data_IF_022273229866
#
_entry.id   IF_022273229866
#
_cell.length_a   1.000
_cell.length_b   1.000
_cell.length_c   1.000
_cell.angle_alpha   90.00
_cell.angle_beta   90.00
_cell.angle_gamma   90.00
#
_symmetry.space_group_name_H-M   'P 1'
#
loop_
_entity.id
_entity.type
_entity.pdbx_description
1 polymer ?
#
# COMPACT_ATOMS: atom_id res chain seq x y z
N UNK A 1 -37.24 19.75 30.76
CA UNK A 1 -36.55 18.81 31.44
C UNK A 1 -36.54 17.41 30.65
N UNK A 2 -34.95 17.72 30.32
CA UNK A 2 -34.38 16.58 29.21
C UNK A 2 -34.16 15.58 29.24
N UNK A 3 -33.84 14.41 28.25
CA UNK A 3 -32.95 13.54 28.45
C UNK A 3 -33.52 11.84 28.53
N UNK A 4 -33.42 11.04 27.54
CA UNK A 4 -32.07 10.79 27.15
C UNK A 4 -32.56 10.04 26.09
N UNK A 5 -32.46 9.53 24.65
CA UNK A 5 -32.33 8.13 24.21
C UNK A 5 -30.55 8.10 23.61
N UNK A 6 -29.81 6.89 24.14
CA UNK A 6 -28.86 7.44 23.38
C UNK A 6 -28.47 5.78 22.29
N UNK A 7 -28.84 5.67 21.29
CA UNK A 7 -28.32 4.84 20.09
C UNK A 7 -27.03 4.62 20.16
N UNK A 8 -26.57 3.20 20.41
CA UNK A 8 -25.24 2.47 20.45
C UNK A 8 -24.94 2.09 19.18
N UNK A 9 -24.32 3.47 18.20
CA UNK A 9 -23.84 2.68 16.90
C UNK A 9 -22.53 3.07 16.89
N UNK A 10 -22.10 1.46 17.12
CA UNK A 10 -20.41 1.55 17.15
C UNK A 10 -20.09 1.26 15.82
N UNK A 11 -19.77 2.06 14.85
CA UNK A 11 -19.39 2.11 13.87
C UNK A 11 -17.62 2.13 13.46
N UNK A 12 -16.98 1.84 13.02
CA UNK A 12 -15.45 1.24 12.76
C UNK A 12 -14.76 2.48 12.84
N UNK A 13 -14.02 3.26 13.43
CA UNK A 13 -14.15 4.84 13.47
C UNK A 13 -12.57 4.86 13.06
N UNK A 14 -11.81 3.67 12.85
CA UNK A 14 -10.16 3.81 12.58
C UNK A 14 -9.89 3.45 10.54
N UNK A 15 -10.88 3.62 10.06
CA UNK A 15 -10.99 3.44 8.58
C UNK A 15 -10.67 4.89 7.67
N UNK A 16 -11.24 5.49 8.72
CA UNK A 16 -12.00 6.82 7.79
C UNK A 16 -10.56 7.89 7.81
N UNK A 17 -9.63 7.28 8.65
CA UNK A 17 -8.58 8.61 8.73
C UNK A 17 -7.46 8.01 7.66
N UNK A 18 -7.51 6.99 6.59
CA UNK A 18 -7.31 6.68 5.39
C UNK A 18 -6.81 8.19 4.39
N UNK A 19 -7.75 9.03 4.51
CA UNK A 19 -7.88 10.53 4.08
C UNK A 19 -6.93 11.68 4.60
N UNK A 20 -5.87 11.29 5.72
CA UNK A 20 -5.32 12.38 6.11
C UNK A 20 -3.95 12.18 5.77
N UNK A 21 -3.20 11.21 5.30
CA UNK A 21 -1.57 11.04 4.94
C UNK A 21 -1.31 10.55 3.50
N UNK A 22 -1.67 11.55 2.53
CA UNK A 22 -1.37 11.61 0.85
C UNK A 22 -1.36 12.88 0.25
N UNK A 23 -0.07 13.31 0.71
CA UNK A 23 0.41 14.52 0.15
C UNK A 23 0.35 15.20 -1.26
N UNK A 24 0.73 16.85 -1.02
CA UNK A 24 0.52 17.01 -2.39
C UNK A 24 1.21 16.57 -3.66
N UNK A 25 -0.15 16.57 -4.48
CA UNK A 25 0.48 15.77 -6.28
C UNK A 25 1.45 16.62 -6.76
N UNK A 26 1.50 17.81 -6.37
CA UNK A 26 2.70 19.04 -6.76
C UNK A 26 4.28 18.47 -7.34
N UNK A 27 4.23 17.21 -6.43
CA UNK A 27 5.54 16.44 -6.77
C UNK A 27 5.74 16.05 -7.49
N UNK A 28 4.20 15.25 -8.14
CA UNK A 28 4.72 14.31 -9.49
C UNK A 28 5.31 14.79 -10.90
N UNK A 29 5.15 16.29 -11.07
CA UNK A 29 5.20 16.88 -12.34
C UNK A 29 6.75 17.74 -13.20
N UNK A 30 7.29 18.00 -11.38
CA UNK A 30 9.09 18.13 -11.98
C UNK A 30 10.02 17.80 -11.72
N UNK A 31 10.02 16.34 -12.55
CA UNK A 31 10.78 15.62 -13.00
C UNK A 31 11.19 14.95 -14.22
N UNK A 32 11.56 15.72 -15.31
CA UNK A 32 12.04 15.60 -16.56
C UNK A 32 13.46 15.47 -17.11
N UNK A 33 14.24 14.94 -16.20
CA UNK A 33 15.22 14.73 -16.05
C UNK A 33 15.87 12.72 -16.20
N UNK A 34 16.26 12.22 -17.32
CA UNK A 34 16.61 10.84 -17.15
C UNK A 34 17.84 10.91 -16.49
N UNK A 35 17.43 9.57 -15.85
CA UNK A 35 18.51 9.58 -14.65
C UNK A 35 20.04 9.22 -15.26
N UNK A 36 20.89 10.16 -14.91
CA UNK A 36 22.11 9.81 -14.83
C UNK A 36 23.12 9.49 -13.86
N UNK A 37 23.58 8.39 -14.55
CA UNK A 37 24.06 7.36 -13.87
C UNK A 37 25.33 7.15 -12.51
N UNK A 38 25.07 8.70 -11.72
CA UNK A 38 26.36 8.44 -10.44
C UNK A 38 25.84 9.20 -9.33
N UNK A 39 24.78 9.27 -8.78
CA UNK A 39 24.61 9.78 -7.50
C UNK A 39 23.05 9.41 -6.87
N UNK A 40 22.69 8.29 -7.81
CA UNK A 40 21.35 7.62 -7.14
C UNK A 40 21.48 6.74 -5.24
N UNK A 41 22.46 5.92 -5.55
CA UNK A 41 23.08 5.27 -4.05
C UNK A 41 22.71 6.11 -2.96
N UNK A 42 23.42 6.96 -2.98
CA UNK A 42 22.76 8.02 -1.99
C UNK A 42 21.90 8.09 -1.64
N UNK A 43 20.47 8.27 -2.11
CA UNK A 43 19.22 8.87 -1.92
C UNK A 43 18.44 8.07 -0.99
N UNK A 44 18.99 6.96 -0.90
CA UNK A 44 17.69 5.93 -0.53
C UNK A 44 18.02 5.43 1.16
N UNK A 45 19.75 5.47 0.98
CA UNK A 45 20.12 5.11 2.09
C UNK A 45 20.01 6.72 3.27
N UNK A 46 20.24 7.89 2.36
CA UNK A 46 19.44 9.52 3.13
C UNK A 46 18.24 9.44 3.55
N UNK A 47 16.99 8.93 3.13
CA UNK A 47 16.45 8.61 3.00
C UNK A 47 15.67 8.07 4.54
N UNK A 48 16.58 7.13 4.47
CA UNK A 48 15.76 6.39 5.87
C UNK A 48 16.47 6.73 6.73
N UNK A 49 17.42 7.45 6.62
CA UNK A 49 18.76 8.74 7.90
C UNK A 49 17.71 9.36 8.20
N UNK A 50 16.63 10.23 7.13
CA UNK A 50 15.40 11.14 7.76
C UNK A 50 14.83 10.46 8.50
N UNK A 51 14.39 9.74 7.66
CA UNK A 51 12.60 8.91 9.12
C UNK A 51 13.48 8.78 10.30
N UNK A 52 14.68 8.30 10.11
CA UNK A 52 15.21 7.79 11.57
C UNK A 52 15.33 8.96 12.51
N UNK A 53 16.11 9.64 11.97
CA UNK A 53 16.11 11.02 12.60
C UNK A 53 14.68 11.80 12.66
N UNK A 54 13.86 11.70 12.73
CA UNK A 54 12.24 12.24 12.73
C UNK A 54 12.78 13.58 11.74
N UNK A 55 13.61 13.33 10.91
CA UNK A 55 14.06 14.88 9.92
C UNK A 55 12.52 14.95 8.86
N UNK A 56 12.07 13.62 8.78
CA UNK A 56 10.94 13.26 7.56
C UNK A 56 9.97 12.38 8.09
N UNK A 57 8.66 12.85 8.20
CA UNK A 57 7.57 12.05 8.79
C UNK A 57 6.01 12.31 7.89
N UNK A 58 6.42 13.00 6.51
CA UNK A 58 5.68 12.90 5.81
C UNK A 58 5.31 11.67 4.88
N UNK A 59 4.32 12.00 3.75
CA UNK A 59 4.39 11.09 2.96
C UNK A 59 5.30 10.15 2.08
N UNK A 60 5.96 9.00 1.55
CA UNK A 60 7.18 8.71 0.99
C UNK A 60 7.05 9.16 -0.66
N UNK A 61 5.73 9.95 -1.19
CA UNK A 61 5.48 9.74 -2.66
C UNK A 61 6.77 10.55 -3.28
N UNK A 62 7.22 10.12 -4.34
CA UNK A 62 7.87 10.87 -5.28
C UNK A 62 9.25 10.95 -4.51
N UNK A 63 9.12 10.52 -3.55
CA UNK A 63 10.94 10.10 -2.86
C UNK A 63 11.29 9.14 -3.79
N UNK A 64 12.67 9.04 -3.32
CA UNK A 64 13.57 8.01 -4.32
C UNK A 64 13.39 7.11 -5.41
N UNK A 65 13.12 7.93 -6.31
CA UNK A 65 12.27 7.22 -7.70
C UNK A 65 13.42 6.20 -8.12
N UNK A 66 12.66 5.25 -8.46
CA UNK A 66 13.20 3.77 -9.36
C UNK A 66 13.57 2.76 -8.22
N UNK A 67 13.55 3.03 -6.64
CA UNK A 67 13.40 2.39 -5.74
C UNK A 67 12.35 1.81 -5.37
N UNK A 68 12.03 0.32 -4.95
CA UNK A 68 10.47 -0.08 -4.59
C UNK A 68 10.66 -0.18 -2.66
N UNK A 69 9.29 0.79 -2.88
CA UNK A 69 8.74 1.16 -2.02
C UNK A 69 8.05 -0.01 -1.26
N UNK A 70 8.02 -0.09 -0.46
CA UNK A 70 7.16 -1.54 0.78
C UNK A 70 6.46 -0.95 1.92
N UNK A 71 5.10 -1.85 1.83
CA UNK A 71 4.54 -1.98 3.10
C UNK A 71 5.20 -2.35 4.05
N UNK A 72 4.70 -2.32 5.23
CA UNK A 72 4.88 -3.13 6.72
C UNK A 72 4.12 -3.81 7.16
N UNK A 73 4.40 -4.61 7.82
CA UNK A 73 3.36 -5.53 8.52
C UNK A 73 4.57 -6.80 9.28
N UNK A 74 4.19 -6.33 10.49
CA UNK A 74 4.73 -6.75 11.86
C UNK A 74 3.29 -7.51 12.78
N UNK A 75 3.84 -9.14 12.74
CA UNK A 75 3.13 -10.12 13.21
C UNK A 75 3.87 -10.73 14.55
N UNK A 76 3.33 -11.25 15.59
CA UNK A 76 3.57 -12.58 16.19
C UNK A 76 3.79 -13.70 15.43
N UNK A 77 4.76 -14.33 16.30
CA UNK A 77 5.18 -15.33 14.99
C UNK A 77 4.69 -16.51 15.19
N UNK A 78 3.33 -16.27 16.15
CA UNK A 78 1.99 -17.70 15.80
C UNK A 78 1.06 -17.23 14.86
N UNK A 79 1.19 -16.07 14.21
CA UNK A 79 0.20 -15.70 13.13
C UNK A 79 1.31 -15.78 11.59
N UNK A 80 2.34 -15.47 12.16
CA UNK A 80 3.42 -15.31 10.89
C UNK A 80 3.51 -16.57 9.88
N UNK A 81 3.39 -17.49 10.43
CA UNK A 81 2.92 -18.70 9.49
C UNK A 81 1.64 -18.45 8.29
N UNK A 82 0.67 -18.47 9.21
CA UNK A 82 -0.56 -18.40 8.37
C UNK A 82 -0.79 -16.95 7.19
N UNK A 83 -0.01 -16.14 7.87
CA UNK A 83 0.20 -14.72 6.73
C UNK A 83 0.96 -14.95 5.95
N UNK A 84 2.19 -15.61 5.74
CA UNK A 84 2.92 -16.20 4.67
C UNK A 84 2.05 -16.77 3.92
N UNK A 85 1.07 -17.86 4.87
CA UNK A 85 0.31 -18.76 3.23
C UNK A 85 -0.71 -17.93 2.58
N UNK A 86 -1.02 -17.33 3.55
CA UNK A 86 -2.34 -15.70 2.78
C UNK A 86 -1.51 -15.34 1.97
N UNK A 87 -0.45 -14.18 2.12
CA UNK A 87 0.08 -13.83 0.81
C UNK A 87 0.38 -14.54 -0.02
N UNK A 88 1.11 -16.22 0.06
CA UNK A 88 1.54 -16.74 -1.09
C UNK A 88 0.52 -16.99 -1.95
N UNK A 89 -0.71 -17.43 -1.56
CA UNK A 89 -1.87 -17.73 -1.99
C UNK A 89 -2.90 -16.63 -2.97
N UNK A 90 -2.16 -15.22 -2.11
CA UNK A 90 -2.98 -13.83 -2.83
C UNK A 90 -2.24 -12.97 -3.29
N UNK A 91 -1.07 -13.35 -3.80
CA UNK A 91 0.01 -12.91 -4.27
C UNK A 91 0.05 -11.23 -4.87
N UNK A 92 -1.07 -11.50 -6.18
CA UNK A 92 -1.81 -10.14 -6.86
C UNK A 92 -1.61 -8.97 -5.58
N UNK A 93 -2.56 -9.25 -5.02
CA UNK A 93 -2.93 -8.12 -3.88
C UNK A 93 -2.05 -8.37 -2.90
N UNK A 94 -0.75 -9.07 -2.21
CA UNK A 94 -0.15 -9.19 -1.16
C UNK A 94 1.51 -9.67 -1.60
N UNK A 95 1.71 -9.16 -2.62
CA UNK A 95 3.20 -9.48 -2.95
C UNK A 95 4.23 -9.54 -1.94
N UNK A 96 5.00 -10.05 -1.53
CA UNK A 96 5.73 -10.26 -0.60
C UNK A 96 6.82 -10.12 -1.47
N UNK A 97 8.18 -8.89 -0.67
CA UNK A 97 9.08 -8.55 -1.15
C UNK A 97 10.11 -9.38 -0.32
N UNK A 98 9.94 -9.21 1.18
CA UNK A 98 10.65 -9.83 1.62
C UNK A 98 10.16 -10.67 2.88
N UNK A 99 10.73 -10.92 3.73
CA UNK A 99 10.29 -11.83 5.46
C UNK A 99 11.74 -11.46 6.08
N UNK A 100 11.40 -10.41 7.22
CA UNK A 100 12.00 -11.21 8.70
C UNK A 100 12.58 -12.61 9.08
N UNK A 101 13.23 -12.92 9.55
CA UNK A 101 13.38 -14.27 10.61
C UNK A 101 12.69 -13.52 11.76
N UNK A 102 12.29 -14.42 12.81
CA UNK A 102 12.04 -13.87 14.07
C UNK A 102 12.71 -13.19 14.59
N UNK A 103 12.19 -12.37 15.23
CA UNK A 103 12.32 -11.12 16.29
C UNK A 103 13.60 -10.02 15.10
N UNK A 104 14.04 -10.28 14.43
CA UNK A 104 14.68 -9.47 13.49
C UNK A 104 13.98 -8.01 12.85
N UNK A 105 14.41 -7.00 12.55
CA UNK A 105 14.19 -5.88 12.46
C UNK A 105 14.38 -5.72 11.43
N UNK A 106 15.68 -6.34 10.86
CA UNK A 106 16.27 -6.30 9.22
C UNK A 106 15.96 -7.03 7.78
N UNK A 107 15.52 -6.23 6.95
CA UNK A 107 14.86 -7.26 5.58
C UNK A 107 16.28 -7.09 5.23
N UNK A 108 17.18 -8.05 5.09
CA UNK A 108 18.43 -8.16 4.20
C UNK A 108 18.81 -9.24 2.63
N UNK A 109 16.67 -9.41 2.93
CA UNK A 109 16.59 -9.90 1.37
C UNK A 109 16.57 -8.56 0.06
N UNK A 110 15.92 -7.17 0.62
CA UNK A 110 16.14 -5.95 -0.05
C UNK A 110 17.03 -4.33 0.30
N UNK A 111 18.06 -4.88 1.53
CA UNK A 111 18.42 -3.87 2.20
C UNK A 111 20.04 -4.19 2.85
N UNK A 112 20.95 -3.87 3.02
CA UNK A 112 22.53 -4.46 3.38
C UNK A 112 22.11 -3.78 5.23
N UNK A 113 21.66 -2.35 4.76
CA UNK A 113 21.60 -1.69 6.29
C UNK A 113 20.49 -0.77 6.57
N UNK A 114 19.49 -1.42 6.96
CA UNK A 114 18.11 -0.75 7.78
C UNK A 114 17.79 -0.95 8.89
N UNK A 115 16.42 -0.31 9.49
CA UNK A 115 16.25 -0.95 11.15
C UNK A 115 14.71 -0.56 10.54
N UNK A 116 14.11 -1.49 10.60
CA UNK A 116 12.80 -1.39 10.38
C UNK A 116 11.40 -0.68 11.36
N UNK A 117 12.35 -0.45 12.60
CA UNK A 117 11.39 -0.16 14.26
C UNK A 117 11.54 1.65 13.66
N UNK A 118 12.77 1.94 12.82
CA UNK A 118 12.91 3.68 12.44
C UNK A 118 12.88 3.87 11.05
N UNK A 119 13.43 3.58 9.98
CA UNK A 119 13.77 4.04 9.04
C UNK A 119 12.46 3.83 7.99
N UNK A 120 10.83 3.88 8.70
CA UNK A 120 9.91 4.60 7.74
C UNK A 120 9.30 6.00 8.57
N UNK A 121 8.29 6.63 7.89
CA UNK A 121 8.22 7.87 8.27
C UNK A 121 7.45 8.22 9.33
N UNK A 122 5.96 7.26 9.53
CA UNK A 122 5.47 6.44 10.87
C UNK A 122 4.45 5.19 10.36
N UNK A 123 4.26 4.67 11.77
CA UNK A 123 3.64 3.63 11.64
C UNK A 123 2.56 3.24 12.66
N UNK A 124 1.60 2.14 12.41
CA UNK A 124 0.69 2.27 13.17
C UNK A 124 0.37 0.89 14.02
N UNK A 125 -0.36 0.93 15.10
CA UNK A 125 -0.33 -0.28 16.20
C UNK A 125 -1.51 -1.02 16.50
N UNK A 126 -1.41 -2.21 16.28
CA UNK A 126 -3.01 -2.62 16.18
C UNK A 126 -2.69 -3.89 17.63
N UNK A 127 -3.88 -4.45 18.44
CA UNK A 127 -4.35 -5.07 19.10
C UNK A 127 -5.78 -5.12 18.77
N UNK A 128 -5.69 -6.66 18.52
CA UNK A 128 -7.23 -7.22 18.35
C UNK A 128 -8.33 -6.86 17.45
N UNK A 129 -6.86 -6.56 16.56
CA UNK A 129 -7.84 -5.56 14.90
C UNK A 129 -7.63 -4.24 15.27
N UNK A 130 -8.00 -3.57 15.97
CA UNK A 130 -8.38 -2.19 16.74
C UNK A 130 -6.82 -1.40 16.46
N UNK A 131 -6.88 -0.62 16.09
CA UNK A 131 -5.79 0.70 16.27
C UNK A 131 -5.55 0.86 17.46
N UNK A 132 -4.69 0.88 18.10
CA UNK A 132 -4.08 1.43 19.63
C UNK A 132 -3.21 2.64 19.57
N UNK A 133 -2.63 2.65 18.68
CA UNK A 133 -1.59 3.43 18.70
C UNK A 133 -1.29 4.27 16.98
N UNK A 134 -1.43 5.30 16.70
CA UNK A 134 -0.98 5.86 15.19
C UNK A 134 -0.09 6.54 15.40
N UNK A 135 0.52 6.80 14.02
CA UNK A 135 1.49 7.82 13.18
C UNK A 135 2.58 7.92 14.07
N UNK A 136 3.05 6.80 14.64
CA UNK A 136 4.25 6.67 15.72
C UNK A 136 5.56 7.03 14.93
N UNK A 137 6.22 8.01 15.07
CA UNK A 137 8.00 8.07 14.43
C UNK A 137 9.10 6.92 14.82
N UNK A 138 8.90 5.79 15.77
CA UNK A 138 9.49 4.83 16.67
C UNK A 138 8.18 3.57 17.03
N UNK A 139 9.13 2.38 16.34
CA UNK A 139 8.21 1.03 17.10
C UNK A 139 9.34 0.42 18.35
N UNK A 140 10.63 1.06 18.65
CA UNK A 140 11.63 0.07 19.18
C UNK A 140 11.55 -0.62 20.48
N UNK A 141 10.55 0.40 20.61
CA UNK A 141 10.12 -0.20 22.09
C UNK A 141 8.68 -1.35 22.21
N UNK A 142 8.04 -1.54 20.99
CA UNK A 142 6.63 -1.85 20.56
C UNK A 142 7.42 -2.97 20.37
N UNK A 143 7.96 -3.26 19.38
CA UNK A 143 8.68 -4.24 18.03
C UNK A 143 9.03 -5.67 19.18
N UNK A 144 7.99 -6.33 19.24
CA UNK A 144 7.67 -7.72 19.39
C UNK A 144 9.21 -8.56 19.30
N UNK A 145 9.57 -9.24 20.41
CA UNK A 145 10.88 -10.08 20.56
C UNK A 145 11.18 -11.62 19.57
N UNK A 146 9.83 -11.64 19.38
CA UNK A 146 8.99 -12.77 18.64
C UNK A 146 8.27 -12.25 17.41
N UNK A 147 8.57 -10.97 16.99
CA UNK A 147 8.04 -10.50 15.85
C UNK A 147 8.53 -11.31 14.60
N UNK A 148 7.66 -11.29 13.67
CA UNK A 148 7.78 -11.44 11.93
C UNK A 148 7.62 -10.22 11.21
N UNK A 149 8.55 -9.51 10.50
CA UNK A 149 7.97 -8.36 9.86
C UNK A 149 8.14 -9.20 8.41
N UNK A 150 6.87 -8.56 7.54
CA UNK A 150 6.89 -8.76 6.10
C UNK A 150 6.48 -7.79 5.06
N UNK A 151 7.61 -7.26 4.21
CA UNK A 151 7.47 -6.29 3.19
C UNK A 151 6.94 -7.13 2.47
N UNK A 152 5.74 -5.82 2.15
CA UNK A 152 4.79 -6.36 0.82
C UNK A 152 5.16 -5.33 -0.11
N UNK A 153 5.37 -5.36 -1.71
CA UNK A 153 5.59 -4.61 -2.51
C UNK A 153 3.94 -3.48 -2.25
N UNK A 154 4.70 -2.64 -3.25
CA UNK A 154 3.53 -1.42 -3.23
C UNK A 154 3.45 -0.63 -4.96
N UNK A 155 1.97 -0.46 -4.89
CA UNK A 155 1.30 -0.19 -6.04
C UNK A 155 2.36 1.13 -6.79
N UNK A 156 2.79 2.04 -5.77
CA UNK A 156 3.44 3.70 -6.55
C UNK A 156 4.03 3.61 -7.59
N UNK A 157 5.18 2.39 -7.79
CA UNK A 157 5.66 2.30 -8.86
C UNK A 157 5.23 2.22 -10.23
N UNK A 158 3.81 1.52 -10.30
CA UNK A 158 2.99 1.95 -11.48
C UNK A 158 2.85 2.89 -12.12
N UNK A 159 2.66 4.14 -11.40
CA UNK A 159 2.20 4.78 -12.27
C UNK A 159 3.01 5.62 -13.00
N UNK A 160 4.58 5.32 -12.31
CA UNK A 160 5.54 6.12 -13.27
C UNK A 160 5.60 6.05 -14.51
N UNK A 161 5.28 4.11 -14.47
CA UNK A 161 5.37 3.06 -15.81
C UNK A 161 4.50 4.07 -16.67
N UNK A 162 3.10 4.46 -16.22
CA UNK A 162 2.36 4.56 -17.16
C UNK A 162 2.53 5.98 -17.54
N UNK A 163 2.71 6.81 -16.93
CA UNK A 163 3.05 8.39 -17.63
C UNK A 163 4.18 8.50 -18.71
N UNK A 164 5.46 6.99 -17.95
CA UNK A 164 7.11 7.22 -19.15
C UNK A 164 6.01 7.21 -20.91
N UNK A 165 5.09 5.68 -20.93
CA UNK A 165 4.94 5.32 -21.24
C UNK A 165 3.18 6.03 -22.32
N UNK A 166 3.09 7.06 -21.77
CA UNK A 166 2.42 8.39 -22.61
C UNK A 166 0.61 7.82 -22.45
N UNK A 167 0.69 7.01 -20.99
CA UNK A 167 -0.88 6.67 -20.69
C UNK A 167 -1.02 7.22 -19.68
N UNK A 168 -2.29 7.83 -19.44
CA UNK A 168 -3.07 9.31 -18.88
C UNK A 168 -2.97 7.63 -17.49
N UNK A 169 -2.75 8.65 -16.11
CA UNK A 169 -2.89 8.51 -14.93
C UNK A 169 -3.95 9.52 -13.89
N UNK A 170 -5.56 8.99 -14.60
CA UNK A 170 -6.38 10.25 -13.73
C UNK A 170 -6.28 10.96 -12.95
N UNK A 171 -6.41 10.28 -11.96
CA UNK A 171 -5.60 10.49 -10.18
C UNK A 171 -4.66 11.61 -10.19
N UNK A 172 -3.81 11.36 -10.88
CA UNK A 172 -2.52 12.23 -10.87
C UNK A 172 -3.02 13.65 -11.88
N UNK A 173 -3.31 13.64 -13.01
CA UNK A 173 -3.96 14.46 -13.69
C UNK A 173 -4.85 15.61 -12.90
N UNK A 174 -6.07 15.13 -11.78
CA UNK A 174 -6.71 15.70 -11.09
C UNK A 174 -6.23 16.09 -9.54
N UNK A 175 -5.18 15.71 -9.33
CA UNK A 175 -4.54 15.78 -8.31
C UNK A 175 -4.82 15.24 -6.90
N UNK A 176 -5.39 14.32 -6.90
CA UNK A 176 -6.54 13.20 -6.12
C UNK A 176 -5.58 11.77 -6.15
N UNK A 177 -6.24 11.27 -4.81
CA UNK A 177 -5.23 9.74 -4.78
C UNK A 177 -6.24 8.87 -5.44
N UNK A 178 -5.45 7.79 -5.63
CA UNK A 178 -6.45 6.84 -6.75
C UNK A 178 -7.11 5.93 -5.71
N UNK A 179 -8.62 5.88 -6.53
CA UNK A 179 -9.88 4.85 -6.48
C UNK A 179 -9.41 3.54 -6.33
N UNK A 180 -9.91 3.03 -4.86
CA UNK A 180 -10.20 2.22 -4.74
C UNK A 180 -11.64 1.74 -3.59
N UNK A 181 -11.47 0.17 -4.11
CA UNK A 181 -12.75 -0.14 -4.07
C UNK A 181 -12.38 -1.68 -3.19
N UNK A 182 -13.41 -2.00 -2.58
CA UNK A 182 -13.97 -3.39 -1.78
C UNK A 182 -14.83 -4.13 -2.54
N UNK A 183 -13.90 -4.84 -3.37
CA UNK A 183 -15.04 -6.04 -3.93
C UNK A 183 -15.75 -7.29 -3.61
N UNK A 184 -16.49 -7.63 -4.25
CA UNK A 184 -17.12 -9.16 -3.65
C UNK A 184 -16.03 -10.53 -4.17
N UNK A 185 -14.92 -10.07 -4.68
CA UNK A 185 -13.77 -11.44 -4.97
C UNK A 185 -12.80 -11.73 -3.52
N UNK A 186 -13.37 -13.01 -2.97
CA UNK A 186 -12.91 -13.66 -2.05
C UNK A 186 -11.38 -13.54 -2.26
N UNK A 187 -10.81 -13.31 -1.19
CA UNK A 187 -9.18 -14.24 -0.85
C UNK A 187 -9.44 -15.51 -0.80
N UNK A 188 -8.24 -16.35 -1.46
CA UNK A 188 -7.76 -17.32 -0.51
C UNK A 188 -7.36 -17.34 0.60
N UNK A 189 -8.05 -18.16 1.91
CA UNK A 189 -7.97 -17.86 2.97
C UNK A 189 -6.56 -18.84 3.45
N UNK A 190 -5.99 -18.36 4.66
CA UNK A 190 -5.44 -19.21 5.24
C UNK A 190 -5.44 -18.97 7.04
N UNK A 191 -5.63 -19.54 7.89
CA UNK A 191 -5.58 -19.54 8.84
C UNK A 191 -6.77 -18.63 9.27
N UNK A 192 -6.63 -17.92 10.11
CA UNK A 192 -7.72 -16.69 10.52
C UNK A 192 -7.63 -15.80 9.58
N UNK A 193 -6.77 -15.58 8.26
CA UNK A 193 -6.74 -14.71 7.41
C UNK A 193 -7.72 -14.99 6.24
N UNK A 194 -8.70 -14.14 6.06
CA UNK A 194 -9.72 -13.87 5.09
C UNK A 194 -10.32 -12.86 4.70
N UNK A 195 -11.12 -12.48 3.91
CA UNK A 195 -11.02 -10.86 3.01
C UNK A 195 -11.41 -10.78 2.10
N UNK A 196 -11.86 -9.57 1.46
CA UNK A 196 -12.28 -9.64 0.01
C UNK A 196 -10.99 -8.83 -0.67
N UNK A 197 -10.77 -9.25 -1.73
CA UNK A 197 -9.40 -8.26 -2.68
C UNK A 197 -9.94 -6.80 -2.56
N UNK A 198 -9.34 -6.32 -2.32
CA UNK A 198 -8.83 -4.52 -2.31
C UNK A 198 -8.89 -4.00 -3.78
N UNK A 199 -9.42 -3.34 -4.71
CA UNK A 199 -8.87 -3.16 -6.03
C UNK A 199 -8.56 -1.46 -6.10
N UNK A 200 -7.37 -1.24 -6.96
CA UNK A 200 -7.43 0.20 -7.41
C UNK A 200 -7.88 0.32 -8.58
N UNK A 201 -8.38 1.27 -8.82
CA UNK A 201 -9.31 1.80 -10.76
C UNK A 201 -8.62 2.65 -11.12
N UNK A 202 -8.25 2.37 -12.07
CA UNK A 202 -7.59 3.53 -13.23
C UNK A 202 -8.82 3.54 -14.34
N UNK A 203 -8.98 4.56 -14.72
CA UNK A 203 -9.93 4.83 -16.25
C UNK A 203 -8.37 4.56 -17.41
N UNK A 204 -8.58 3.90 -18.49
CA UNK A 204 -7.55 3.71 -19.40
C UNK A 204 -8.40 3.97 -20.96
N UNK A 205 -7.79 4.75 -21.85
CA UNK A 205 -8.29 4.73 -23.17
C UNK A 205 -8.36 2.98 -23.75
N UNK A 206 -9.53 2.98 -24.30
CA UNK A 206 -9.63 1.20 -24.70
C UNK A 206 -8.61 0.92 -25.66
N UNK A 207 -7.72 2.06 -26.41
CA UNK A 207 -6.29 1.79 -26.88
C UNK A 207 -5.19 1.03 -26.37
N UNK A 208 -5.35 1.92 -25.62
CA UNK A 208 -4.44 1.90 -24.12
C UNK A 208 -3.82 0.42 -23.38
N UNK A 209 -5.09 -0.37 -23.45
CA UNK A 209 -5.64 -1.37 -22.48
C UNK A 209 -4.54 -2.47 -22.22
N UNK A 210 -4.81 -3.40 -23.57
CA UNK A 210 -3.40 -4.08 -23.59
C UNK A 210 -2.43 -3.16 -23.53
N UNK A 211 -1.82 -2.57 -23.44
CA UNK A 211 -0.33 -1.78 -22.94
C UNK A 211 -0.50 -1.68 -21.98
N UNK A 212 -1.67 -1.28 -21.18
CA UNK A 212 -1.25 -1.31 -19.19
C UNK A 212 -1.72 -2.50 -19.03
N UNK A 213 -2.02 -3.49 -19.77
CA UNK A 213 -1.85 -5.02 -19.20
C UNK A 213 -0.18 -5.88 -19.48
N UNK A 214 0.32 -5.35 -20.77
CA UNK A 214 1.76 -5.50 -21.14
C UNK A 214 2.96 -5.17 -20.09
N UNK A 215 2.82 -3.71 -19.84
CA UNK A 215 3.72 -2.84 -18.97
C UNK A 215 3.28 -3.56 -17.30
N UNK A 216 2.36 -3.73 -16.54
CA UNK A 216 2.14 -3.95 -15.37
C UNK A 216 2.28 -5.54 -15.44
N UNK A 217 2.18 -6.67 -16.07
CA UNK A 217 2.62 -7.71 -16.21
C UNK A 217 4.44 -7.71 -15.73
N UNK A 218 5.00 -6.83 -15.73
CA UNK A 218 6.67 -7.09 -15.74
C UNK A 218 6.91 -6.76 -14.23
N UNK A 219 5.80 -6.23 -13.62
CA UNK A 219 6.09 -5.74 -11.87
C UNK A 219 4.89 -6.47 -11.10
N UNK A 220 5.02 -7.58 -11.44
CA UNK A 220 4.29 -8.60 -10.27
C UNK A 220 4.69 -7.80 -8.73
N UNK A 221 5.41 -7.52 -8.55
CA UNK A 221 5.58 -6.76 -7.21
C UNK A 221 5.45 -5.90 -6.87
N UNK A 222 4.93 -5.07 -8.08
CA UNK A 222 4.17 -3.34 -7.76
C UNK A 222 2.68 -3.35 -8.59
N UNK A 223 1.97 -3.97 -8.68
CA UNK A 223 0.62 -4.31 -8.92
C UNK A 223 0.54 -6.00 -9.51
N UNK A 224 1.38 -5.99 -10.27
CA UNK A 224 1.03 -7.28 -11.60
C UNK A 224 0.05 -6.81 -12.04
N UNK A 225 -0.38 -7.67 -13.09
CA UNK A 225 -1.53 -7.76 -14.08
C UNK A 225 -2.74 -6.90 -13.51
N UNK A 226 -3.27 -6.64 -14.29
CA UNK A 226 -5.19 -6.13 -13.56
C UNK A 226 -5.59 -7.68 -13.85
N UNK A 227 -6.48 -7.62 -12.32
CA UNK A 227 -7.31 -8.75 -12.01
C UNK A 227 -9.05 -8.67 -12.92
N UNK A 228 -9.08 -7.20 -13.53
CA UNK A 228 -9.99 -7.12 -14.21
C UNK A 228 -10.16 -5.98 -14.96
N UNK A 229 -10.94 -6.00 -16.04
CA UNK A 229 -10.53 -4.74 -17.39
C UNK A 229 -12.36 -4.30 -17.33
N UNK A 230 -13.40 -3.28 -17.13
CA UNK A 230 -14.36 -3.38 -17.93
C UNK A 230 -15.05 -2.90 -16.56
N UNK A 231 -16.77 -4.16 -16.85
CA UNK A 231 -17.92 -3.59 -15.84
C UNK A 231 -17.29 -3.43 -14.13
N UNK A 232 -17.28 -2.78 -13.52
CA UNK A 232 -17.38 -2.53 -11.86
C UNK A 232 -18.41 -3.50 -11.15
N UNK A 233 -19.69 -3.83 -11.80
CA UNK A 233 -20.47 -4.68 -11.45
C UNK A 233 -20.14 -6.16 -10.98
N UNK A 234 -18.83 -6.78 -11.79
CA UNK A 234 -18.74 -7.93 -12.06
C UNK A 234 -18.24 -7.81 -10.58
N UNK A 235 -17.13 -6.99 -10.45
CA UNK A 235 -16.63 -7.04 -8.98
C UNK A 235 -17.04 -6.62 -7.70
N UNK A 236 -18.64 -6.06 -8.15
CA UNK A 236 -19.67 -5.98 -6.85
C UNK A 236 -19.47 -4.31 -6.69
N UNK A 237 -18.96 -3.39 -7.13
CA UNK A 237 -18.56 -2.34 -7.12
C UNK A 237 -19.87 -1.42 -7.77
N UNK A 238 -20.74 -0.76 -7.26
CA UNK A 238 -22.44 -0.04 -7.94
C UNK A 238 -21.88 1.09 -8.28
N UNK A 239 -21.01 1.85 -7.43
CA UNK A 239 -20.63 3.16 -7.99
C UNK A 239 -19.42 3.88 -8.01
N UNK A 240 -19.14 4.29 -8.99
CA UNK A 240 -18.02 4.49 -9.20
C UNK A 240 -17.04 6.01 -8.75
N UNK A 241 -18.34 6.56 -8.41
CA UNK A 241 -18.15 7.78 -7.59
C UNK A 241 -18.27 7.79 -6.03
N UNK A 242 -18.09 7.03 -5.20
CA UNK A 242 -17.86 6.37 -4.37
C UNK A 242 -16.86 5.15 -4.07
N UNK A 243 -15.04 5.78 -3.80
CA UNK A 243 -14.53 4.67 -3.18
C UNK A 243 -14.92 4.28 -2.05
N UNK A 244 -14.26 3.44 -1.77
CA UNK A 244 -13.94 3.08 -0.10
C UNK A 244 -12.90 4.08 0.38
N UNK A 245 -11.93 4.07 -0.48
CA UNK A 245 -10.59 4.58 -0.37
C UNK A 245 -10.03 5.82 -1.30
N UNK A 246 -10.01 6.43 -0.98
CA UNK A 246 -9.19 7.73 -1.62
C UNK A 246 -10.06 8.55 -2.25
N UNK A 247 -10.07 8.90 -3.76
CA UNK A 247 -10.52 10.22 -4.18
C UNK A 247 -11.50 9.73 -5.17
N UNK A 248 -12.75 10.06 -5.47
CA UNK A 248 -13.45 9.67 -7.05
C UNK A 248 -12.92 10.57 -8.15
N UNK A 249 -12.63 9.46 -9.45
CA UNK A 249 -12.10 9.85 -10.72
C UNK A 249 -12.62 10.28 -11.42
N UNK A 250 -12.84 10.97 -12.83
CA UNK A 250 -13.78 11.03 -13.63
C UNK A 250 -13.30 9.70 -14.70
N UNK A 251 -14.34 8.93 -15.35
CA UNK A 251 -13.99 7.85 -16.31
C UNK A 251 -14.80 8.88 -17.29
N UNK A 252 -14.03 9.15 -18.58
CA UNK A 252 -14.23 9.63 -19.92
C UNK A 252 -14.90 8.77 -20.68
N UNK A 253 -15.64 9.42 -22.06
CA UNK A 253 -15.31 8.77 -22.50
C UNK A 253 -14.60 8.06 -23.47
N UNK A 254 -14.60 6.83 -23.99
CA UNK A 254 -13.75 6.09 -25.02
C UNK A 254 -12.72 5.36 -23.86
N UNK A 255 -12.86 5.53 -22.41
CA UNK A 255 -11.76 5.38 -21.45
C UNK A 255 -12.61 3.82 -21.17
N UNK A 256 -12.16 2.70 -20.42
CA UNK A 256 -12.20 1.87 -19.83
C UNK A 256 -11.90 1.27 -18.48
N UNK A 257 -12.60 1.28 -17.00
CA UNK A 257 -11.85 0.91 -15.95
C UNK A 257 -11.14 -0.65 -15.89
N UNK A 258 -10.13 0.02 -15.53
CA UNK A 258 -9.14 -1.27 -15.37
C UNK A 258 -8.79 -1.00 -13.81
N UNK A 259 -8.72 -2.51 -13.34
CA UNK A 259 -8.52 -2.78 -11.64
C UNK A 259 -7.39 -3.51 -11.52
N UNK A 260 -6.59 -3.13 -10.33
CA UNK A 260 -5.56 -4.00 -9.99
C UNK A 260 -5.72 -4.09 -8.75
N UNK A 261 -5.13 -5.95 -8.46
CA UNK A 261 -5.10 -5.61 -6.32
C UNK A 261 -4.17 -4.69 -6.00
N UNK A 262 -4.49 -4.59 -4.86
CA UNK A 262 -4.29 -3.61 -3.59
C UNK A 262 -3.64 -3.87 -2.95
N UNK A 263 -2.80 -3.22 -2.06
CA UNK A 263 -1.92 -3.57 -1.03
C UNK A 263 -2.70 -3.63 0.26
N UNK A 264 -4.07 -2.53 0.21
CA UNK A 264 -4.59 -2.28 0.84
C UNK A 264 -5.93 -3.72 1.73
N UNK A 265 -5.77 -4.40 0.57
CA UNK A 265 -5.83 -6.32 1.07
C UNK A 265 -5.21 -6.61 2.56
N UNK A 266 -4.31 -6.09 2.26
CA UNK A 266 -3.49 -7.09 3.40
C UNK A 266 -3.48 -6.42 5.03
N UNK A 267 -3.95 -4.78 4.92
CA UNK A 267 -4.37 -4.04 5.91
C UNK A 267 -5.47 -4.37 6.26
N UNK A 268 -6.67 -5.03 5.29
CA UNK A 268 -8.10 -4.57 5.78
C UNK A 268 -8.31 -6.41 6.41
N UNK A 269 -7.27 -7.48 5.66
CA UNK A 269 -7.89 -8.69 6.44
C UNK A 269 -7.01 -8.73 7.85
N UNK A 270 -6.03 -8.52 7.95
CA UNK A 270 -4.85 -7.77 9.49
C UNK A 270 -5.80 -7.41 10.28
N UNK A 271 -6.62 -6.57 9.92
CA UNK A 271 -7.66 -5.70 11.06
C UNK A 271 -9.00 -6.34 11.19
N UNK A 272 -9.45 -7.39 10.67
CA UNK A 272 -10.86 -7.77 10.67
C UNK A 272 -10.18 -9.41 11.19
N UNK A 273 -9.54 -10.19 11.08
CA UNK A 273 -8.70 -11.68 11.13
C UNK A 273 -8.45 -11.52 13.09
N UNK A 274 -8.36 -10.27 13.82
CA UNK A 274 -8.41 -10.74 14.95
C UNK A 274 -7.16 -10.65 15.71
N UNK A 275 -6.31 -10.89 15.02
CA UNK A 275 -4.73 -10.58 15.38
C UNK A 275 -5.21 -10.24 16.87
N UNK A 276 -3.71 -10.75 18.02
CA UNK A 276 -3.25 -10.30 19.11
C UNK A 276 -2.82 -8.83 18.95
N UNK A 277 -1.93 -8.77 17.80
CA UNK A 277 -0.49 -7.95 17.94
C UNK A 277 -0.37 -7.29 16.25
N UNK A 278 -0.65 -6.27 15.88
CA UNK A 278 0.41 -5.91 14.65
C UNK A 278 0.92 -4.50 14.98
N UNK A 279 2.04 -4.58 13.82
CA UNK A 279 2.70 -2.88 13.64
C UNK A 279 2.13 -3.19 11.80
N UNK A 280 1.95 -1.83 11.63
CA UNK A 280 2.08 -1.77 10.04
C UNK A 280 2.88 -0.22 9.67
N UNK A 281 3.22 0.24 8.85
CA UNK A 281 3.15 1.75 8.31
C UNK A 281 1.97 2.25 8.84
N UNK A 282 2.28 3.50 8.55
CA UNK A 282 0.79 4.27 8.28
C UNK A 282 0.57 4.99 7.04
N UNK A 283 -0.41 4.75 6.92
CA UNK A 283 -0.78 4.92 5.06
C UNK A 283 -0.17 5.74 4.36
N UNK A 284 0.67 5.75 3.26
CA UNK A 284 0.88 6.76 2.61
C UNK A 284 2.93 6.80 3.05
N UNK A 285 3.19 6.01 4.11
CA UNK A 285 4.65 6.47 5.18
C UNK A 285 5.46 4.86 4.99
N UNK A 286 5.40 4.83 3.84
CA UNK A 286 6.29 3.20 3.26
C UNK A 286 7.70 3.19 3.02
N UNK A 287 8.53 1.98 3.40
CA UNK A 287 10.11 1.90 3.74
C UNK A 287 10.45 1.58 2.04
N UNK A 288 11.78 2.20 2.52
CA UNK A 288 12.00 2.40 0.88
C UNK A 288 13.98 1.56 0.99
N UNK A 289 13.57 0.49 -0.04
CA UNK A 289 13.88 -0.69 -0.10
C UNK A 289 15.61 -0.32 -1.00
N UNK A 290 16.67 -0.99 -1.72
CA UNK A 290 17.99 -1.05 -2.08
C UNK A 290 17.13 -1.63 -3.63
N UNK A 291 15.95 -2.21 -3.66
CA UNK A 291 15.73 -3.12 -4.69
C UNK A 291 15.33 -2.21 -5.67
N UNK A 292 16.03 -1.75 -7.25
CA UNK A 292 15.57 -1.23 -8.04
C UNK A 292 14.42 -2.08 -8.62
N UNK A 293 13.45 -0.86 -9.87
CA UNK A 293 12.22 -1.16 -10.38
C UNK A 293 12.85 -0.88 -11.40
N UNK A 294 13.04 -1.62 -12.74
CA UNK A 294 13.66 -1.40 -13.86
C UNK A 294 12.39 -1.07 -15.08
#
# INVERSE_FOLDING_TARGET
MEGFISGNDGGIKGLKDLKASLGDVDNYLNHNDAPSSSNDDDSKISFRSLCRSTTHTGPTNGKCPGFLQCNLVVLRKEDAFDFLLFCQRNSKACPIVDVCENGSFNPTGVTKSSDLRTDLPAYNVYSNGKLVQGNLSDVRSLWPSDGVAFLLGCSFTFDHVLIANRISARHIEMKRNVSMYKTNLKCREAGRFKGNVVVTMRPVKGGDVAKVVTLSCKYPEAHGAPIHIGSPSDLGIADLSKPDWGDPVEVREGEVPVFHACGVTSQEVIMSSGVSFAITHSPGCMFVSDKIID
#
